data_IF_228863528449
#
_entry.id   IF_228863528449
#
_cell.length_a   1.000
_cell.length_b   1.000
_cell.length_c   1.000
_cell.angle_alpha   90.00
_cell.angle_beta   90.00
_cell.angle_gamma   90.00
#
_symmetry.space_group_name_H-M   'P 1'
#
loop_
_entity.id
_entity.type
_entity.pdbx_description
1 polymer ?
#
# COMPACT_ATOMS: atom_id res chain seq x y z
N UNK A 1 -9.37 6.65 -4.46
CA UNK A 1 -9.11 7.34 -3.06
C UNK A 1 -10.65 8.24 -2.95
N UNK A 2 -10.69 9.12 -3.75
CA UNK A 2 -11.66 10.27 -3.44
C UNK A 2 -13.16 9.72 -3.50
N UNK A 3 -13.53 8.45 -4.30
CA UNK A 3 -14.30 7.64 -4.49
C UNK A 3 -14.62 6.83 -3.10
N UNK A 4 -13.61 6.24 -2.68
CA UNK A 4 -13.34 5.82 -1.61
C UNK A 4 -14.21 6.88 -0.14
N UNK A 5 -13.43 8.01 -0.59
CA UNK A 5 -13.84 8.84 0.70
C UNK A 5 -15.52 9.26 0.91
N UNK A 6 -15.75 9.58 -0.79
CA UNK A 6 -17.51 9.84 -0.71
C UNK A 6 -18.35 8.52 -0.34
N UNK A 7 -17.76 7.40 -0.44
CA UNK A 7 -18.33 6.65 -0.16
C UNK A 7 -18.66 5.61 1.33
N UNK A 8 -17.72 6.41 2.25
CA UNK A 8 -17.14 5.97 3.48
C UNK A 8 -17.18 7.14 4.73
N UNK A 9 -16.96 8.46 4.02
CA UNK A 9 -16.86 9.14 5.29
C UNK A 9 -17.62 10.56 4.61
N UNK A 10 -18.69 10.65 5.25
CA UNK A 10 -19.74 11.60 6.18
C UNK A 10 -18.75 13.36 5.32
N UNK A 11 -19.48 13.77 4.42
CA UNK A 11 -19.34 15.29 3.68
C UNK A 11 -18.89 16.00 4.74
N UNK A 12 -18.93 16.47 6.19
CA UNK A 12 -18.87 17.57 6.66
C UNK A 12 -18.16 16.91 7.80
N UNK A 13 -16.91 15.90 7.68
CA UNK A 13 -16.19 15.56 8.34
C UNK A 13 -14.80 16.02 7.82
N UNK A 14 -14.32 17.27 9.23
CA UNK A 14 -13.26 18.18 9.01
C UNK A 14 -11.72 16.90 8.66
N UNK A 15 -11.52 15.53 9.00
CA UNK A 15 -10.98 14.59 8.92
C UNK A 15 -11.01 14.62 7.35
N UNK A 16 -12.24 14.01 6.75
CA UNK A 16 -12.18 13.96 5.25
C UNK A 16 -11.57 15.19 4.42
N UNK A 17 -11.60 16.39 5.19
CA UNK A 17 -10.99 17.58 4.37
C UNK A 17 -9.95 17.85 4.79
N UNK A 18 -9.03 17.38 5.62
CA UNK A 18 -7.45 17.34 5.80
C UNK A 18 -7.02 16.11 5.15
N UNK A 19 -7.48 14.79 5.24
CA UNK A 19 -6.77 13.75 4.11
C UNK A 19 -6.69 14.54 2.67
N UNK A 20 -8.32 14.81 2.14
CA UNK A 20 -8.27 14.98 0.75
C UNK A 20 -7.10 16.36 0.51
N UNK A 21 -6.87 17.85 1.27
CA UNK A 21 -6.42 18.53 1.25
C UNK A 21 -4.69 18.21 1.23
N UNK A 22 -4.71 17.30 2.56
CA UNK A 22 -3.38 17.37 2.94
C UNK A 22 -2.47 16.29 2.44
N UNK A 23 -3.10 15.45 2.19
CA UNK A 23 -2.46 14.01 1.91
C UNK A 23 -2.53 14.08 -0.12
N UNK A 24 -3.76 13.68 -0.10
CA UNK A 24 -4.07 13.21 -1.57
C UNK A 24 -4.02 14.36 -2.77
N UNK A 25 -3.95 15.46 -2.33
CA UNK A 25 -4.09 16.49 -2.92
C UNK A 25 -2.39 16.99 -3.00
N UNK A 26 -1.64 16.79 -2.03
CA UNK A 26 -0.13 16.68 -2.71
C UNK A 26 0.38 15.82 -3.19
N UNK A 27 -0.39 14.72 -2.95
CA UNK A 27 0.47 13.27 -3.90
C UNK A 27 0.17 13.79 -5.11
N UNK A 28 -0.68 14.04 -5.48
CA UNK A 28 -1.63 14.78 -7.20
C UNK A 28 -1.22 15.52 -7.76
N UNK A 29 -0.73 16.88 -6.76
CA UNK A 29 0.35 18.07 -7.38
C UNK A 29 1.54 17.18 -7.42
N UNK A 30 2.24 16.74 -6.66
CA UNK A 30 3.74 15.70 -7.33
C UNK A 30 3.90 15.15 -8.51
N UNK A 31 2.67 14.53 -8.94
CA UNK A 31 2.84 13.88 -10.59
C UNK A 31 2.32 14.54 -11.39
N UNK A 32 1.70 15.72 -11.28
CA UNK A 32 1.56 16.80 -12.36
C UNK A 32 2.56 17.68 -12.32
N UNK A 33 2.69 17.87 -11.27
CA UNK A 33 3.89 19.55 -11.38
C UNK A 33 5.36 19.17 -11.31
N UNK A 34 5.59 17.77 -11.14
CA UNK A 34 7.22 17.48 -10.74
C UNK A 34 7.19 16.94 -12.20
N UNK A 35 8.66 18.04 -12.91
CA UNK A 35 8.88 17.44 -14.45
C UNK A 35 10.42 16.68 -13.79
N UNK A 36 11.45 15.72 -13.83
CA UNK A 36 12.62 15.45 -13.77
C UNK A 36 12.66 15.07 -12.05
N UNK A 37 14.10 15.93 -11.53
CA UNK A 37 14.82 15.06 -10.43
C UNK A 37 14.40 15.64 -9.14
N UNK A 38 13.53 16.98 -9.27
CA UNK A 38 12.45 16.88 -8.10
C UNK A 38 10.95 16.02 -7.75
N UNK A 39 11.04 14.82 -8.22
CA UNK A 39 10.05 13.51 -8.33
C UNK A 39 10.04 12.84 -7.02
N UNK A 40 10.00 13.70 -5.82
CA UNK A 40 10.09 13.10 -4.07
C UNK A 40 8.87 11.63 -4.03
N UNK A 41 8.00 11.38 -5.12
CA UNK A 41 6.91 10.13 -4.50
C UNK A 41 7.08 9.77 -6.00
N UNK A 42 7.47 8.84 -6.62
CA UNK A 42 6.87 7.80 -7.49
C UNK A 42 5.89 6.58 -6.73
N UNK A 43 4.84 6.96 -7.04
CA UNK A 43 4.53 5.40 -6.34
C UNK A 43 4.98 4.45 -7.74
N UNK A 44 6.00 3.38 -6.84
CA UNK A 44 6.13 1.96 -8.04
C UNK A 44 4.90 0.73 -7.66
N UNK A 45 5.28 0.39 -8.54
CA UNK A 45 4.25 -1.19 -8.02
C UNK A 45 5.16 -1.95 -6.92
N UNK A 46 4.03 -2.71 -6.17
CA UNK A 46 4.75 -3.69 -5.35
C UNK A 46 5.55 -4.81 -5.78
N UNK A 47 5.86 -4.88 -7.20
CA UNK A 47 6.60 -5.73 -7.64
C UNK A 47 7.63 -5.45 -8.25
N UNK A 48 8.23 -4.15 -8.56
CA UNK A 48 9.15 -3.27 -8.51
C UNK A 48 10.01 -3.19 -7.26
N UNK A 49 9.00 -2.87 -5.38
CA UNK A 49 9.57 -2.88 -4.78
C UNK A 49 10.27 -4.15 -4.28
N UNK A 50 9.39 -5.59 -5.03
CA UNK A 50 10.00 -6.72 -4.86
C UNK A 50 11.49 -7.15 -5.07
N UNK A 51 11.89 -6.70 -6.86
CA UNK A 51 13.03 -6.68 -7.09
C UNK A 51 14.07 -5.81 -6.50
N UNK A 52 13.77 -4.28 -5.86
CA UNK A 52 14.28 -3.86 -5.24
C UNK A 52 15.19 -4.07 -3.81
N UNK A 53 13.83 -4.31 -2.65
CA UNK A 53 14.27 -5.35 -2.05
C UNK A 53 15.21 -6.42 -2.06
N UNK A 54 15.00 -7.70 -3.00
CA UNK A 54 15.89 -8.79 -3.13
C UNK A 54 17.15 -7.89 -3.48
N UNK A 55 17.15 -7.29 -4.55
CA UNK A 55 18.88 -6.56 -5.25
C UNK A 55 19.42 -6.43 -3.86
N UNK A 56 19.00 -5.67 -2.65
CA UNK A 56 19.67 -5.11 -1.47
C UNK A 56 19.46 -6.23 -0.97
N UNK A 57 19.57 -7.22 -0.99
CA UNK A 57 20.34 -8.70 0.01
C UNK A 57 19.00 -8.67 1.40
N UNK A 58 17.64 -8.05 0.49
CA UNK A 58 16.55 -8.42 1.83
C UNK A 58 15.87 -9.65 1.04
N UNK A 59 15.09 -10.93 2.39
CA UNK A 59 14.48 -11.63 1.95
C UNK A 59 13.07 -11.80 2.98
N UNK A 60 12.59 -11.40 1.70
CA UNK A 60 10.71 -11.29 1.83
C UNK A 60 10.42 -12.35 3.09
N UNK A 61 9.79 -12.22 4.25
CA UNK A 61 9.43 -13.22 5.48
C UNK A 61 7.63 -13.31 5.29
N UNK A 62 7.62 -14.79 5.39
CA UNK A 62 6.07 -15.31 4.52
C UNK A 62 5.02 -14.66 5.40
N UNK A 63 4.05 -14.17 4.51
CA UNK A 63 2.69 -13.39 5.41
C UNK A 63 1.75 -14.52 6.53
N UNK A 64 1.43 -14.45 7.34
CA UNK A 64 1.27 -15.38 8.41
C UNK A 64 0.47 -16.14 7.99
N UNK A 65 0.13 -17.36 8.27
CA UNK A 65 -0.81 -18.77 8.05
C UNK A 65 -2.30 -17.77 8.48
N UNK A 66 -3.08 -18.26 6.96
CA UNK A 66 -4.46 -18.13 7.06
C UNK A 66 -4.72 -15.98 7.05
N UNK A 67 -3.99 -15.03 6.67
CA UNK A 67 -4.43 -14.12 6.79
C UNK A 67 -5.49 -13.73 6.03
N UNK A 68 -5.58 -14.20 5.30
CA UNK A 68 -6.35 -14.06 3.40
C UNK A 68 -7.70 -14.02 4.11
N UNK A 69 -7.88 -15.26 4.52
CA UNK A 69 -9.38 -15.67 5.56
C UNK A 69 -9.69 -14.28 6.66
N UNK A 70 -9.25 -14.54 7.46
CA UNK A 70 -9.13 -13.30 8.70
C UNK A 70 -8.76 -12.14 8.62
N UNK A 71 -8.70 -11.29 7.45
CA UNK A 71 -8.28 -10.17 7.02
C UNK A 71 -9.90 -10.25 6.42
N UNK A 72 -10.43 -11.10 5.30
CA UNK A 72 -11.64 -10.76 4.25
C UNK A 72 -12.39 -10.87 5.39
N UNK A 73 -12.55 -11.98 6.26
CA UNK A 73 -13.59 -12.28 7.12
C UNK A 73 -13.93 -10.59 7.80
N UNK A 74 -12.91 -10.13 8.56
CA UNK A 74 -13.18 -8.31 9.17
C UNK A 74 -13.50 -7.44 7.95
N UNK A 75 -12.55 -7.83 7.15
CA UNK A 75 -13.52 -6.89 5.92
C UNK A 75 -14.75 -6.46 5.44
N UNK A 76 -15.32 -7.73 5.47
CA UNK A 76 -16.81 -7.91 5.26
C UNK A 76 -17.71 -7.86 6.07
N UNK A 77 -17.19 -7.94 7.37
CA UNK A 77 -17.74 -7.19 8.88
C UNK A 77 -17.28 -5.96 9.55
N UNK A 78 -16.78 -5.57 8.98
CA UNK A 78 -16.21 -4.09 9.26
C UNK A 78 -15.95 -2.51 8.79
N UNK A 79 -16.13 -3.19 7.43
CA UNK A 79 -15.58 -2.03 6.38
C UNK A 79 -16.33 -2.24 4.79
N UNK A 80 -16.61 -1.05 4.12
CA UNK A 80 -17.31 -1.05 3.32
C UNK A 80 -17.33 -2.38 1.93
N UNK A 81 -18.11 -2.98 1.18
CA UNK A 81 -18.26 -4.03 0.77
C UNK A 81 -17.41 -4.09 -0.55
N UNK A 82 -16.76 -2.49 -0.80
CA UNK A 82 -15.54 -2.37 -2.17
C UNK A 82 -14.57 -2.41 -1.84
N UNK A 83 -14.40 -2.71 -0.30
CA UNK A 83 -12.96 -2.38 0.17
C UNK A 83 -12.43 -4.08 -0.25
N UNK A 84 -11.52 -4.14 -1.18
CA UNK A 84 -10.61 -5.40 -1.41
C UNK A 84 -9.36 -5.86 -0.34
N UNK A 85 -9.71 -6.89 0.28
CA UNK A 85 -8.11 -7.54 0.70
C UNK A 85 -7.57 -8.86 -0.30
N UNK A 86 -6.35 -8.89 -0.39
CA UNK A 86 -5.88 -9.91 -1.43
C UNK A 86 -4.71 -10.18 -0.51
N UNK A 87 -3.81 -11.34 -1.06
CA UNK A 87 -2.94 -11.56 -0.72
C UNK A 87 -1.56 -12.68 -2.23
N UNK A 88 -0.81 -11.93 -2.16
CA UNK A 88 -0.28 -12.00 -3.57
C UNK A 88 1.39 -12.29 -3.30
N UNK A 89 2.16 -13.72 -3.22
CA UNK A 89 3.64 -13.24 -3.29
C UNK A 89 3.72 -12.69 -1.81
N UNK A 90 3.27 -13.31 -0.74
CA UNK A 90 3.63 -12.67 0.86
C UNK A 90 3.30 -10.84 0.60
N UNK A 91 2.89 -10.26 -0.44
CA UNK A 91 2.34 -8.75 -0.44
C UNK A 91 0.85 -9.33 0.54
N UNK A 92 0.10 -8.19 1.50
CA UNK A 92 -0.86 -8.07 1.65
C UNK A 92 -1.52 -6.55 0.65
N UNK A 93 -2.23 -7.30 -0.19
CA UNK A 93 -2.44 -6.32 -1.04
C UNK A 93 -4.26 -5.54 -0.56
N UNK A 94 -3.92 -4.13 -0.30
CA UNK A 94 -5.64 -3.70 0.35
C UNK A 94 -5.72 -2.09 -1.30
N UNK A 95 -7.55 -2.66 -2.24
CA UNK A 95 -7.66 -1.75 -2.85
C UNK A 95 -9.53 -1.37 -2.60
N UNK A 96 -10.09 -1.27 -3.67
CA UNK A 96 -11.14 -0.44 -3.87
C UNK A 96 -11.45 -0.21 -5.20
N UNK A 97 -12.94 -0.75 -5.19
CA UNK A 97 -13.65 -1.35 -6.60
C UNK A 97 -12.68 -1.91 -7.17
N UNK A 98 -11.88 -3.24 -6.76
CA UNK A 98 -10.98 -3.99 -7.82
C UNK A 98 -9.58 -3.23 -8.51
N UNK A 99 -9.67 -1.94 -7.67
CA UNK A 99 -7.94 -1.07 -7.64
C UNK A 99 -7.07 -1.38 -6.74
N UNK A 100 -6.10 -1.91 -7.00
CA UNK A 100 -5.16 -1.98 -5.60
C UNK A 100 -4.53 -0.21 -5.36
N UNK A 101 -4.60 -0.39 -4.09
CA UNK A 101 -4.59 1.46 -3.23
C UNK A 101 -3.04 0.96 -2.47
N UNK A 102 -2.81 0.01 -1.78
CA UNK A 102 -1.99 -0.17 -1.08
C UNK A 102 -1.17 -1.42 -0.72
N UNK A 103 0.00 -1.99 -1.03
CA UNK A 103 0.66 -2.92 -0.47
C UNK A 103 1.58 -2.92 0.43
N UNK A 104 1.55 -3.97 1.31
CA UNK A 104 2.32 -4.23 2.53
C UNK A 104 2.93 -5.76 2.48
N UNK A 105 4.68 -5.38 2.97
CA UNK A 105 5.12 -6.87 3.23
C UNK A 105 5.97 -6.38 4.23
N UNK A 106 6.95 -7.80 4.77
CA UNK A 106 7.65 -7.85 6.16
C UNK A 106 9.02 -8.16 5.27
N UNK A 107 10.20 -7.95 5.36
CA UNK A 107 11.52 -8.21 5.00
C UNK A 107 12.72 -8.29 6.14
N UNK A 108 13.29 -9.08 5.88
CA UNK A 108 15.12 -9.34 7.04
C UNK A 108 15.98 -9.13 6.01
N UNK A 109 16.96 -8.85 6.98
CA UNK A 109 18.17 -9.04 5.81
C UNK A 109 18.55 -10.26 5.83
N UNK A 110 19.40 -10.58 4.65
CA UNK A 110 19.80 -11.82 4.76
C UNK A 110 21.22 -12.42 5.12
N UNK A 111 21.01 -12.96 6.12
CA UNK A 111 22.47 -13.28 7.13
C UNK A 111 23.40 -14.15 6.65
N UNK A 112 23.75 -14.36 5.22
CA UNK A 112 24.88 -14.64 4.76
C UNK A 112 25.46 -13.81 3.84
N UNK A 113 25.41 -12.82 4.12
CA UNK A 113 26.17 -11.21 3.41
C UNK A 113 27.62 -10.86 4.81
N UNK A 114 27.12 -11.43 6.16
CA UNK A 114 28.08 -10.78 6.70
C UNK A 114 28.98 -11.92 7.29
N UNK A 115 29.29 -12.96 6.62
CA UNK A 115 30.58 -14.27 6.38
C UNK A 115 31.75 -13.40 5.61
N UNK A 116 31.58 -12.48 5.32
CA UNK A 116 32.40 -11.98 3.76
C UNK A 116 33.08 -11.00 3.53
N UNK A 117 33.39 -10.19 4.96
CA UNK A 117 33.94 -9.27 5.22
C UNK A 117 34.81 -9.30 6.59
#
# INVERSE_FOLDING_TARGET
MFDMLDATVSWDSDLRLAVERDLISRCALNVVTCEGHDWVERPETYRQWQARNRKAGLRQLPFFPNAEKILSEKMRNEYHKDFVIDVENDWLLQGWKGRILYAMSTWAADDTISELS
#
